data_IF_032031642755
#
_entry.id   IF_032031642755
#
_cell.length_a   1.000
_cell.length_b   1.000
_cell.length_c   1.000
_cell.angle_alpha   90.00
_cell.angle_beta   90.00
_cell.angle_gamma   90.00
#
_symmetry.space_group_name_H-M   'P 1'
#
loop_
_entity.id
_entity.type
_entity.pdbx_description
1 polymer ?
#
# COMPACT_ATOMS: atom_id res chain seq x y z
N UNK A 1 13.93 -7.81 7.85
CA UNK A 1 14.55 -6.65 9.04
C UNK A 1 14.57 -5.45 8.25
N UNK A 2 14.35 -4.66 9.17
CA UNK A 2 14.17 -3.04 8.84
C UNK A 2 15.29 -1.71 7.76
N UNK A 3 14.64 -1.91 6.97
CA UNK A 3 15.40 -1.05 5.55
C UNK A 3 15.27 0.53 5.90
N UNK A 4 14.13 0.67 5.97
CA UNK A 4 13.69 1.90 6.14
C UNK A 4 12.97 2.60 6.37
N UNK A 5 12.93 3.72 7.11
CA UNK A 5 11.23 4.52 7.39
C UNK A 5 11.09 5.70 6.54
N UNK A 6 9.65 6.37 6.36
CA UNK A 6 9.53 7.76 5.73
C UNK A 6 8.29 8.17 6.49
N UNK A 7 8.01 9.61 5.98
CA UNK A 7 6.93 10.34 6.23
C UNK A 7 6.83 10.85 5.28
N UNK A 8 5.28 10.65 4.63
CA UNK A 8 4.60 11.11 3.44
C UNK A 8 3.21 12.32 3.54
N UNK A 9 3.16 13.38 3.33
CA UNK A 9 1.86 14.34 3.40
C UNK A 9 1.87 14.89 2.09
N UNK A 10 0.29 14.20 1.45
CA UNK A 10 0.06 14.71 0.15
C UNK A 10 0.98 13.73 -1.11
N UNK A 11 1.14 15.05 -1.99
CA UNK A 11 2.59 14.38 -2.66
C UNK A 11 3.94 14.65 -2.51
N UNK A 12 4.26 14.94 -1.14
CA UNK A 12 5.65 15.55 -0.42
C UNK A 12 6.06 14.20 0.47
N UNK A 13 7.10 13.53 0.32
CA UNK A 13 8.14 12.89 1.13
C UNK A 13 8.80 13.69 1.76
N UNK A 14 7.77 14.39 3.27
CA UNK A 14 9.02 14.92 3.96
C UNK A 14 10.01 14.27 4.90
N UNK A 15 10.30 12.84 4.84
CA UNK A 15 11.55 12.19 5.46
C UNK A 15 11.73 11.45 4.71
N UNK A 16 12.74 10.83 4.26
CA UNK A 16 13.24 9.43 4.13
C UNK A 16 14.69 9.13 4.97
N UNK A 17 14.70 7.80 5.97
CA UNK A 17 15.87 7.88 6.58
C UNK A 17 16.81 7.21 6.10
N UNK A 18 16.67 6.41 4.57
CA UNK A 18 17.49 6.60 3.78
C UNK A 18 17.76 6.84 2.34
N UNK A 19 18.65 7.47 1.84
CA UNK A 19 18.49 7.90 0.27
C UNK A 19 18.12 7.13 -0.88
N UNK A 20 18.53 5.69 -0.68
CA UNK A 20 18.76 5.08 -1.29
C UNK A 20 17.12 4.00 -1.08
N UNK A 21 16.40 4.08 -0.59
CA UNK A 21 14.97 3.68 -0.21
C UNK A 21 14.20 4.93 -1.09
N UNK A 22 14.37 5.88 -1.40
CA UNK A 22 13.29 6.89 -1.74
C UNK A 22 12.36 6.51 -2.72
N UNK A 23 12.75 6.06 -3.79
CA UNK A 23 12.17 5.64 -4.76
C UNK A 23 11.42 4.47 -4.78
N UNK A 24 11.18 3.76 -3.61
CA UNK A 24 10.53 2.49 -2.74
C UNK A 24 9.31 3.66 -2.21
N UNK A 25 9.49 4.50 -1.21
CA UNK A 25 8.53 5.42 -1.06
C UNK A 25 7.53 6.12 -1.97
N UNK A 26 8.56 6.43 -2.97
CA UNK A 26 7.36 7.24 -4.12
C UNK A 26 6.33 6.56 -5.18
N UNK A 27 6.33 4.58 -4.49
CA UNK A 27 5.30 3.96 -5.14
C UNK A 27 4.47 4.16 -4.09
N UNK A 28 4.14 4.58 -2.80
CA UNK A 28 3.14 4.93 -1.81
C UNK A 28 2.44 6.40 -2.55
N UNK A 29 3.14 7.23 -3.15
CA UNK A 29 2.36 8.46 -3.96
C UNK A 29 1.87 8.00 -5.23
N UNK A 30 2.03 6.82 -5.78
CA UNK A 30 1.83 6.31 -6.81
C UNK A 30 0.44 5.54 -6.41
N UNK A 31 0.29 4.95 -5.59
CA UNK A 31 -0.43 4.02 -5.09
C UNK A 31 -1.89 5.02 -4.45
N UNK A 32 -1.40 5.80 -3.69
CA UNK A 32 -2.53 7.10 -3.54
C UNK A 32 -3.10 7.41 -4.28
N UNK A 33 -2.75 8.01 -5.30
CA UNK A 33 -3.09 8.58 -6.94
C UNK A 33 -4.14 7.60 -7.27
N UNK A 34 -3.78 6.38 -7.35
CA UNK A 34 -5.20 5.51 -7.62
C UNK A 34 -6.18 5.10 -6.45
N UNK A 35 -5.84 5.43 -5.10
CA UNK A 35 -6.85 5.27 -4.47
C UNK A 35 -7.96 6.07 -4.29
N UNK A 36 -7.66 7.68 -4.76
CA UNK A 36 -8.62 8.64 -4.75
C UNK A 36 -9.16 8.62 -5.75
N UNK A 37 -8.45 8.23 -7.00
CA UNK A 37 -9.48 7.99 -8.15
C UNK A 37 -10.72 6.93 -8.01
N UNK A 38 -10.02 6.05 -7.19
CA UNK A 38 -11.02 4.45 -7.23
C UNK A 38 -11.93 4.31 -5.85
N UNK A 39 -11.71 5.71 -5.23
CA UNK A 39 -12.25 5.79 -3.60
C UNK A 39 -12.67 7.48 -3.28
N UNK A 40 -13.32 7.73 -4.25
CA UNK A 40 -13.90 9.54 -3.66
C UNK A 40 -14.09 9.41 -2.57
N UNK A 41 -15.07 8.57 -1.91
CA UNK A 41 -15.10 9.08 -0.56
C UNK A 41 -13.98 8.83 0.77
N UNK A 42 -12.90 8.77 -0.04
CA UNK A 42 -11.88 8.39 0.77
C UNK A 42 -12.19 7.87 2.36
N UNK A 43 -12.61 6.68 2.19
CA UNK A 43 -12.62 5.77 2.67
C UNK A 43 -11.86 4.16 3.60
N UNK A 44 -10.77 4.01 2.20
CA UNK A 44 -9.92 3.54 2.33
C UNK A 44 -8.99 3.71 2.83
N UNK A 45 -7.59 2.56 3.33
CA UNK A 45 -6.92 3.11 3.78
C UNK A 45 -5.55 2.15 3.29
N UNK A 46 -4.52 2.84 3.41
CA UNK A 46 -3.11 1.99 2.66
C UNK A 46 -2.62 1.26 3.73
N UNK A 47 -2.36 0.21 4.04
CA UNK A 47 -1.86 -0.80 5.32
C UNK A 47 -0.49 -1.17 4.41
N UNK A 48 -0.44 -1.69 3.41
CA UNK A 48 0.80 -2.27 2.82
C UNK A 48 0.84 -2.88 1.29
N UNK A 49 2.50 -2.30 0.90
CA UNK A 49 2.74 -2.58 -0.69
C UNK A 49 3.81 -3.53 -0.21
N UNK A 50 3.54 -5.06 -1.22
CA UNK A 50 4.32 -5.52 -1.13
C UNK A 50 5.31 -5.66 -2.86
N UNK A 51 6.59 -5.59 -2.76
CA UNK A 51 7.62 -5.11 -3.77
C UNK A 51 8.07 -6.95 -3.81
N UNK A 52 8.26 -7.31 -5.25
CA UNK A 52 9.44 -8.30 -5.60
C UNK A 52 10.39 -7.70 -6.81
N UNK A 53 12.21 -8.03 -6.19
CA UNK A 53 12.68 -8.16 -6.98
C UNK A 53 12.94 -9.16 -7.67
N UNK A 54 13.80 -9.61 -8.68
CA UNK A 54 14.19 -10.30 -9.74
C UNK A 54 14.69 -10.96 -9.12
N UNK A 55 15.79 -11.36 -7.75
CA UNK A 55 16.37 -12.04 -7.10
C UNK A 55 15.65 -12.96 -5.64
N UNK A 56 14.21 -13.32 -6.07
CA UNK A 56 13.31 -13.71 -5.03
C UNK A 56 12.83 -13.02 -3.80
N UNK A 57 13.65 -11.86 -3.11
CA UNK A 57 13.16 -11.45 -2.36
C UNK A 57 11.98 -9.93 -2.23
N UNK A 58 11.44 -10.09 -1.25
CA UNK A 58 10.31 -9.12 -1.07
C UNK A 58 10.68 -8.30 -0.04
N UNK A 59 10.29 -7.21 -0.26
CA UNK A 59 10.19 -6.14 0.72
C UNK A 59 8.85 -5.52 0.86
N UNK A 60 8.35 -5.40 1.93
CA UNK A 60 7.40 -4.93 2.42
C UNK A 60 7.45 -3.33 2.98
N UNK A 61 6.64 -2.38 2.06
CA UNK A 61 6.76 -1.21 2.64
C UNK A 61 4.65 -1.25 3.79
N UNK A 62 4.90 -1.35 5.15
CA UNK A 62 3.97 -1.17 5.92
C UNK A 62 4.18 0.25 6.27
N UNK A 63 2.50 0.37 5.75
CA UNK A 63 2.00 1.59 5.83
C UNK A 63 0.92 2.18 7.21
N UNK A 64 0.82 3.14 7.67
CA UNK A 64 -0.21 3.65 8.49
C UNK A 64 -0.38 4.95 7.84
N UNK A 65 -1.93 4.88 7.06
CA UNK A 65 -2.52 5.54 6.44
C UNK A 65 -3.69 6.59 7.36
N UNK A 66 -3.02 7.47 7.45
CA UNK A 66 -4.12 8.86 8.53
C UNK A 66 -4.61 9.98 7.60
N UNK A 67 -5.60 10.32 7.73
CA UNK A 67 -6.53 11.64 7.61
C UNK A 67 -6.33 12.65 8.48
N UNK A 68 -5.70 13.55 8.10
CA UNK A 68 -5.47 14.98 8.99
C UNK A 68 -6.80 15.75 9.03
N UNK A 69 -6.86 16.58 9.75
CA UNK A 69 -8.00 17.14 9.98
C UNK A 69 -8.26 18.12 9.18
N UNK A 70 -7.34 18.54 8.44
CA UNK A 70 -7.59 19.38 6.60
C UNK A 70 -7.89 18.12 5.35
N UNK A 71 -8.04 17.04 6.09
CA UNK A 71 -8.48 15.95 4.65
C UNK A 71 -7.04 15.70 4.27
N UNK A 72 -6.35 15.77 4.63
CA UNK A 72 -4.96 15.25 4.10
C UNK A 72 -4.47 13.91 3.98
N UNK A 73 -3.74 13.25 3.25
CA UNK A 73 -3.18 11.75 3.08
C UNK A 73 -2.14 12.10 4.05
N UNK A 74 -1.95 11.30 5.18
CA UNK A 74 -0.28 11.41 5.85
C UNK A 74 -0.19 10.05 6.33
N UNK A 75 0.60 9.39 5.67
CA UNK A 75 1.50 8.05 5.78
C UNK A 75 3.01 8.51 6.54
N UNK A 76 2.51 6.75 7.54
CA UNK A 76 3.65 6.51 8.15
C UNK A 76 4.29 5.73 7.41
N UNK A 77 5.96 5.14 7.36
CA UNK A 77 6.05 3.87 6.48
C UNK A 77 7.11 3.27 6.87
N UNK A 78 7.29 2.16 7.15
CA UNK A 78 8.58 1.54 7.07
C UNK A 78 8.77 0.54 6.00
N UNK A 79 9.93 0.39 5.40
CA UNK A 79 9.98 -1.06 4.28
C UNK A 79 11.53 -1.95 5.02
N UNK A 80 11.02 -2.93 4.82
CA UNK A 80 12.06 -4.00 5.23
C UNK A 80 11.19 -5.36 4.26
N UNK A 81 12.49 -6.35 4.49
CA UNK A 81 12.21 -7.54 4.82
C UNK A 81 11.11 -8.37 5.97
N UNK A 82 9.62 -7.97 6.14
CA UNK A 82 8.94 -8.16 6.90
C UNK A 82 8.44 -9.42 6.53
N UNK A 83 7.71 -10.01 7.65
CA UNK A 83 7.06 -11.09 7.54
C UNK A 83 5.29 -10.48 6.92
N UNK A 84 4.86 -11.83 6.64
CA UNK A 84 3.52 -11.04 5.76
C UNK A 84 2.21 -11.02 6.46
N UNK A 85 2.27 -11.15 7.86
CA UNK A 85 1.15 -11.03 9.39
C UNK A 85 2.28 -11.02 10.06
N UNK A 86 3.29 -10.00 10.38
CA UNK A 86 4.52 -9.67 11.45
C UNK A 86 3.26 -8.52 12.05
N UNK A 87 2.73 -8.76 12.90
CA UNK A 87 2.34 -7.95 14.47
C UNK A 87 3.38 -7.07 14.71
N UNK A 88 4.98 -7.61 15.20
CA UNK A 88 6.08 -6.39 15.55
C UNK A 88 6.26 -5.17 14.39
N UNK A 89 5.87 -5.81 12.83
CA UNK A 89 6.32 -4.68 11.99
C UNK A 89 4.97 -3.35 12.59
N UNK A 90 3.96 -4.21 12.60
CA UNK A 90 2.98 -2.83 12.76
C UNK A 90 2.80 -2.21 13.82
N UNK A 91 3.12 -2.90 14.95
CA UNK A 91 3.36 -1.84 16.32
C UNK A 91 4.66 -1.21 16.47
N UNK A 92 6.04 -1.44 15.48
CA UNK A 92 6.85 -0.81 15.63
C UNK A 92 6.22 0.93 14.77
N UNK A 93 5.57 0.69 13.94
CA UNK A 93 4.95 1.49 13.03
C UNK A 93 4.01 2.30 13.74
N UNK A 94 3.13 1.83 14.51
CA UNK A 94 1.93 2.77 15.24
C UNK A 94 3.26 3.13 16.39
N UNK A 95 4.30 2.70 17.16
CA UNK A 95 4.92 3.24 18.13
C UNK A 95 5.76 4.63 17.03
N UNK A 96 6.36 4.38 15.70
CA UNK A 96 6.99 5.52 15.24
C UNK A 96 5.92 6.53 14.71
N UNK A 97 4.26 6.69 15.12
CA UNK A 97 3.71 7.76 14.69
C UNK A 97 3.51 8.20 16.32
N UNK A 98 3.15 7.53 17.35
CA UNK A 98 3.03 8.03 18.61
C UNK A 98 4.35 8.78 18.81
N UNK A 99 5.79 8.23 18.44
CA UNK A 99 6.47 8.85 19.17
C UNK A 99 6.95 10.27 18.11
N UNK A 100 6.38 10.36 16.92
CA UNK A 100 6.26 11.81 16.19
C UNK A 100 5.28 12.28 16.53
N UNK A 101 3.57 12.07 17.20
CA UNK A 101 2.91 12.73 17.64
C UNK A 101 3.02 13.60 19.06
N UNK A 102 4.24 12.45 19.74
CA UNK A 102 4.42 13.32 20.88
C UNK A 102 5.83 14.86 20.58
N UNK A 103 5.93 14.60 19.65
CA UNK A 103 7.05 16.11 19.63
C UNK A 103 6.29 17.12 18.72
N UNK A 104 4.98 16.39 17.49
CA UNK A 104 4.07 17.55 16.33
C UNK A 104 3.39 17.25 17.55
N UNK A 105 2.55 17.91 17.60
CA UNK A 105 1.04 17.37 18.35
C UNK A 105 0.11 17.72 17.32
N UNK A 106 0.46 18.65 16.07
CA UNK A 106 -0.59 18.92 15.28
C UNK A 106 0.47 18.22 14.15
N UNK A 107 -0.80 17.15 13.19
CA UNK A 107 0.50 16.34 12.24
C UNK A 107 0.04 17.33 11.07
N UNK A 108 -0.79 18.10 10.87
CA UNK A 108 -1.57 19.03 9.82
C UNK A 108 -0.05 19.83 9.08
N UNK A 109 0.35 20.56 10.54
CA UNK A 109 1.56 21.20 10.60
C UNK A 109 2.77 20.65 9.92
N UNK A 110 3.01 19.21 9.75
CA UNK A 110 4.31 18.75 9.58
C UNK A 110 5.16 19.27 8.21
N UNK A 111 4.09 19.35 7.13
CA UNK A 111 4.82 20.14 5.84
C UNK A 111 5.85 21.22 6.36
N UNK A 112 5.56 22.35 6.84
CA UNK A 112 6.00 23.24 7.23
C UNK A 112 7.19 23.42 8.36
N UNK A 113 6.87 22.60 9.60
CA UNK A 113 8.05 21.67 10.11
C UNK A 113 9.49 21.39 9.57
N UNK A 114 8.93 20.46 8.56
CA UNK A 114 9.85 19.70 7.80
C UNK A 114 10.37 20.43 7.21
N UNK A 115 10.63 21.40 7.14
CA UNK A 115 12.15 22.27 6.57
C UNK A 115 12.82 23.36 7.37
N UNK A 116 12.09 22.90 8.83
CA UNK A 116 13.14 23.30 9.85
C UNK A 116 14.31 22.34 9.62
N UNK A 117 15.58 22.70 10.43
CA UNK A 117 16.09 21.83 10.44
C UNK A 117 16.44 20.48 11.31
N UNK A 118 15.61 21.19 12.76
CA UNK A 118 15.81 20.07 13.84
C UNK A 118 14.97 18.92 13.40
N UNK A 119 14.39 18.85 12.29
CA UNK A 119 12.93 17.84 11.84
C UNK A 119 13.58 16.86 11.72
N UNK A 120 14.53 16.90 10.91
CA UNK A 120 15.00 15.56 9.95
C UNK A 120 16.11 15.02 11.72
N UNK A 121 16.80 15.67 12.48
CA UNK A 121 17.70 15.23 13.51
C UNK A 121 16.66 14.61 14.69
N UNK A 122 15.82 15.25 14.67
CA UNK A 122 14.09 14.65 15.79
C UNK A 122 13.91 13.46 14.91
N UNK A 123 13.19 13.52 14.02
CA UNK A 123 12.89 11.75 13.24
C UNK A 123 14.28 11.20 13.22
N UNK A 124 15.17 11.10 12.76
CA UNK A 124 16.29 10.26 12.52
C UNK A 124 16.84 9.99 14.01
N UNK A 125 16.50 10.57 15.09
CA UNK A 125 16.63 10.17 16.46
C UNK A 125 15.52 9.20 17.02
N UNK A 126 14.08 9.41 16.54
CA UNK A 126 12.97 8.49 16.48
C UNK A 126 13.61 7.13 16.11
N UNK A 127 13.74 6.92 14.23
CA UNK A 127 13.59 6.17 13.85
C UNK A 127 15.04 5.20 13.89
N UNK A 128 16.27 5.39 14.48
CA UNK A 128 17.15 4.73 15.37
C UNK A 128 16.57 4.49 16.59
N UNK A 129 16.35 5.15 17.78
CA UNK A 129 15.11 3.96 18.59
C UNK A 129 14.53 3.23 17.80
N UNK A 130 14.06 3.01 17.02
CA UNK A 130 12.83 2.30 16.82
C UNK A 130 13.26 0.78 16.29
N UNK A 131 14.60 1.24 15.44
CA UNK A 131 15.53 0.53 14.95
C UNK A 131 15.99 -0.57 16.14
N UNK A 132 16.51 -0.02 17.03
CA UNK A 132 17.75 -0.93 18.16
C UNK A 132 15.87 -1.57 18.68
N UNK A 133 15.41 -0.96 19.41
CA UNK A 133 13.85 -1.49 19.90
C UNK A 133 13.75 -2.73 18.94
N UNK A 134 13.19 -2.73 18.07
CA UNK A 134 12.52 -3.54 17.29
C UNK A 134 13.50 -4.40 16.38
N UNK A 135 14.71 -4.59 16.00
CA UNK A 135 15.31 -5.24 15.40
C UNK A 135 15.10 -7.21 15.88
N UNK A 136 15.38 -7.15 17.10
CA UNK A 136 15.06 -8.40 17.81
C UNK A 136 13.98 -9.12 17.58
N UNK A 137 13.29 -7.90 18.49
CA UNK A 137 11.64 -8.72 18.58
C UNK A 137 10.99 -8.87 16.81
N UNK A 138 11.29 -8.51 15.63
CA UNK A 138 11.15 -8.86 14.40
C UNK A 138 12.01 -10.42 14.37
N UNK A 139 13.04 -10.29 14.01
CA UNK A 139 13.73 -11.69 13.58
C UNK A 139 12.83 -12.90 14.38
N UNK A 140 12.97 -12.54 16.08
CA UNK A 140 12.09 -13.89 16.40
C UNK A 140 10.97 -14.05 16.46
N UNK A 141 10.16 -13.23 15.89
CA UNK A 141 8.34 -13.11 15.58
C UNK A 141 8.37 -14.27 15.20
N UNK A 142 7.69 -15.11 15.82
CA UNK A 142 6.90 -16.46 14.88
C UNK A 142 5.51 -16.05 14.42
N UNK A 143 5.27 -16.40 13.36
CA UNK A 143 4.09 -15.60 12.46
C UNK A 143 3.11 -17.01 12.51
N UNK A 144 2.49 -17.21 12.98
CA UNK A 144 0.91 -17.62 12.79
C UNK A 144 0.01 -17.60 11.83
N UNK A 145 -0.16 -18.47 10.96
CA UNK A 145 -1.08 -18.06 9.61
C UNK A 145 -2.24 -18.17 10.30
N UNK A 146 -3.22 -17.11 10.76
CA UNK A 146 -4.58 -17.12 11.04
C UNK A 146 -5.14 -17.30 10.08
N UNK A 147 -5.93 -18.92 9.57
CA UNK A 147 -7.32 -19.02 9.21
C UNK A 147 -8.69 -18.26 9.52
N UNK A 148 -7.99 -17.08 9.89
CA UNK A 148 -9.11 -15.66 10.28
C UNK A 148 -10.41 -15.47 9.10
N UNK A 149 -11.17 -15.70 9.97
CA UNK A 149 -12.49 -15.50 9.31
C UNK A 149 -13.38 -15.79 8.16
N UNK A 150 -14.37 -16.36 8.36
CA UNK A 150 -15.16 -17.33 7.24
C UNK A 150 -16.03 -15.79 6.37
N UNK A 151 -14.99 -15.10 6.10
CA UNK A 151 -15.33 -13.73 5.01
C UNK A 151 -15.78 -14.46 3.60
N UNK A 152 -16.84 -14.22 3.11
CA UNK A 152 -17.08 -14.65 1.75
C UNK A 152 -15.98 -13.82 0.74
N UNK A 153 -15.01 -14.51 -0.24
CA UNK A 153 -14.35 -13.87 -0.45
C UNK A 153 -14.72 -13.10 -2.00
N UNK A 154 -14.68 -12.18 -2.47
CA UNK A 154 -15.26 -11.97 -3.57
C UNK A 154 -14.34 -11.42 -4.62
N UNK A 155 -14.50 -12.05 -6.02
CA UNK A 155 -13.25 -11.07 -7.43
C UNK A 155 -13.90 -9.72 -7.41
N UNK A 156 -13.41 -8.70 -7.45
CA UNK A 156 -13.83 -7.52 -7.65
C UNK A 156 -13.33 -6.97 -9.38
N UNK A 157 -12.47 -7.38 -9.62
CA UNK A 157 -11.75 -6.95 -10.85
C UNK A 157 -10.47 -8.04 -11.55
N UNK A 158 -10.83 -8.20 -12.79
CA UNK A 158 -9.50 -9.21 -13.60
C UNK A 158 -8.88 -7.98 -14.65
N UNK A 159 -7.96 -8.04 -15.20
CA UNK A 159 -7.39 -7.39 -16.04
C UNK A 159 -6.35 -7.91 -16.44
N UNK A 160 -5.81 -8.45 -17.74
CA UNK A 160 -4.82 -8.99 -18.61
C UNK A 160 -3.72 -8.05 -19.93
N UNK A 161 -3.04 -7.53 -19.19
CA UNK A 161 -1.88 -6.82 -20.24
C UNK A 161 -0.80 -7.09 -21.46
N UNK A 162 -0.39 -6.77 -22.08
CA UNK A 162 0.63 -7.06 -23.14
C UNK A 162 1.73 -5.61 -22.69
N UNK A 163 2.69 -5.88 -22.04
CA UNK A 163 3.63 -4.76 -22.11
C UNK A 163 3.11 -3.27 -21.54
N UNK A 164 2.06 -3.71 -21.15
CA UNK A 164 1.66 -2.13 -20.11
C UNK A 164 0.20 -2.23 -20.79
N UNK A 165 -0.30 -2.26 -21.81
CA UNK A 165 -1.22 -2.17 -22.72
C UNK A 165 -2.32 -3.50 -22.31
N UNK A 166 -3.29 -2.82 -21.85
CA UNK A 166 -4.95 -3.59 -21.44
C UNK A 166 -5.34 -4.63 -22.81
N UNK A 167 -5.25 -5.74 -22.72
CA UNK A 167 -6.11 -6.44 -23.49
C UNK A 167 -7.70 -6.75 -23.11
N UNK A 168 -7.58 -7.19 -22.02
CA UNK A 168 -8.95 -7.78 -21.65
C UNK A 168 -8.79 -7.15 -20.59
N UNK A 169 -10.35 -6.50 -19.59
CA UNK A 169 -10.43 -6.13 -18.61
C UNK A 169 -12.30 -6.64 -17.96
N UNK A 170 -12.30 -6.73 -16.83
CA UNK A 170 -13.57 -7.31 -16.02
C UNK A 170 -13.51 -7.01 -15.09
N UNK A 171 -14.91 -6.57 -14.82
CA UNK A 171 -16.00 -6.23 -13.28
C UNK A 171 -16.63 -7.15 -13.34
N UNK A 172 -16.26 -7.71 -11.96
CA UNK A 172 -17.22 -9.01 -11.69
C UNK A 172 -18.47 -7.81 -10.65
N UNK A 173 -17.84 -7.22 -10.01
CA UNK A 173 -18.56 -6.50 -8.93
C UNK A 173 -19.23 -5.19 -9.04
N UNK A 174 -20.11 -4.98 -10.02
CA UNK A 174 -20.31 -4.22 -10.31
C UNK A 174 -21.21 -2.67 -9.77
N UNK A 175 -21.55 -3.47 -8.27
CA UNK A 175 -21.76 -2.81 -6.90
C UNK A 175 -20.54 -1.76 -6.43
N UNK A 176 -19.54 -2.02 -6.94
CA UNK A 176 -18.10 -1.08 -7.13
C UNK A 176 -18.35 0.28 -7.34
N UNK A 177 -19.06 0.33 -9.01
CA UNK A 177 -19.33 1.48 -9.59
C UNK A 177 -20.56 2.25 -8.11
N UNK A 178 -21.66 1.63 -7.81
CA UNK A 178 -22.14 2.09 -6.62
C UNK A 178 -22.05 3.38 -5.78
N UNK A 179 -20.60 2.24 -5.37
CA UNK A 179 -19.58 2.76 -4.20
C UNK A 179 -18.86 3.82 -4.48
N UNK A 180 -18.52 4.06 -5.68
CA UNK A 180 -18.06 5.43 -6.50
C UNK A 180 -19.06 6.46 -7.13
N UNK A 181 -20.42 6.36 -6.78
CA UNK A 181 -21.35 7.43 -6.96
C UNK A 181 -21.41 7.45 -8.69
N UNK A 182 -21.27 5.76 -9.49
CA UNK A 182 -21.15 6.14 -10.93
C UNK A 182 -22.57 5.22 -11.53
N UNK A 183 -22.86 5.36 -12.72
CA UNK A 183 -24.35 4.76 -12.84
C UNK A 183 -23.89 3.73 -13.47
N UNK A 184 -24.95 2.46 -13.07
CA UNK A 184 -24.37 1.30 -13.13
C UNK A 184 -24.81 1.08 -15.54
N UNK A 185 -24.24 1.28 -15.90
CA UNK A 185 -24.45 1.01 -17.20
C UNK A 185 -23.18 0.50 -18.03
N UNK A 186 -23.45 -0.36 -19.51
CA UNK A 186 -22.54 -1.35 -19.74
C UNK A 186 -21.09 0.06 -20.59
N UNK A 187 -21.84 1.17 -20.64
CA UNK A 187 -20.34 1.98 -21.40
C UNK A 187 -19.87 2.40 -19.89
N UNK A 188 -20.16 2.67 -19.14
CA UNK A 188 -19.60 3.25 -17.85
C UNK A 188 -18.73 1.84 -17.24
N UNK A 189 -19.14 0.57 -17.41
CA UNK A 189 -18.46 -0.37 -16.45
C UNK A 189 -17.27 -0.51 -17.83
N UNK A 190 -17.73 -0.26 -19.04
CA UNK A 190 -16.39 -0.54 -19.85
C UNK A 190 -14.88 0.30 -19.77
N UNK A 191 -15.56 1.58 -19.31
CA UNK A 191 -14.64 3.07 -19.40
C UNK A 191 -14.14 3.04 -17.99
N UNK A 192 -14.72 2.67 -17.05
CA UNK A 192 -13.75 2.55 -15.63
C UNK A 192 -13.15 0.91 -16.12
N UNK A 193 -13.62 0.42 -16.02
CA UNK A 193 -12.53 -0.92 -16.58
C UNK A 193 -11.29 -1.11 -17.39
N UNK A 194 -11.02 0.16 -18.37
CA UNK A 194 -10.49 0.17 -19.01
C UNK A 194 -9.22 1.15 -18.26
N UNK A 195 -9.77 2.53 -18.06
CA UNK A 195 -9.28 3.30 -16.94
C UNK A 195 -8.48 2.82 -15.70
N UNK A 196 -9.19 2.04 -14.70
CA UNK A 196 -8.61 0.80 -13.95
C UNK A 196 -7.36 0.54 -14.31
N UNK A 197 -7.46 -0.53 -15.40
CA UNK A 197 -6.29 -1.34 -16.20
C UNK A 197 -5.35 -0.16 -16.38
N UNK A 198 -5.62 1.14 -17.07
CA UNK A 198 -4.59 1.89 -17.15
C UNK A 198 -3.13 2.15 -16.16
N UNK A 199 -4.43 2.41 -14.88
CA UNK A 199 -3.77 3.20 -14.06
C UNK A 199 -3.55 1.91 -13.20
N UNK A 200 -3.26 0.66 -12.96
CA UNK A 200 -2.96 -0.36 -12.35
C UNK A 200 -1.29 -0.87 -13.37
N UNK A 201 -1.63 -1.01 -15.00
CA UNK A 201 -0.15 -0.96 -15.70
C UNK A 201 0.80 0.18 -15.46
N UNK A 202 -0.12 1.61 -15.10
CA UNK A 202 1.01 2.74 -15.15
C UNK A 202 1.69 2.63 -13.59
N UNK A 203 1.37 2.11 -12.32
CA UNK A 203 1.63 1.82 -11.21
C UNK A 203 3.04 0.54 -11.27
N UNK A 204 2.09 -0.21 -11.61
CA UNK A 204 3.67 -1.28 -12.04
C UNK A 204 4.44 -0.94 -13.00
N UNK A 205 4.43 -0.26 -14.21
CA UNK A 205 5.70 0.29 -14.93
C UNK A 205 6.58 1.30 -13.94
N UNK A 206 6.02 2.09 -13.46
CA UNK A 206 6.58 3.31 -12.55
C UNK A 206 7.58 2.53 -11.51
N UNK A 207 6.72 1.74 -10.70
CA UNK A 207 7.62 1.04 -10.15
C UNK A 207 8.85 0.11 -10.52
N UNK A 208 8.79 -0.46 -11.68
CA UNK A 208 9.60 -1.07 -12.53
C UNK A 208 11.09 0.08 -12.92
N UNK A 209 10.57 1.45 -13.23
CA UNK A 209 11.61 2.26 -13.80
C UNK A 209 11.90 2.56 -12.63
N UNK A 210 11.62 3.09 -11.55
CA UNK A 210 11.56 4.46 -10.62
C UNK A 210 12.39 3.48 -9.43
N UNK A 211 12.22 1.98 -8.96
CA UNK A 211 12.40 1.76 -8.19
C UNK A 211 13.58 0.56 -8.14
N UNK A 212 13.05 0.04 -9.67
CA UNK A 212 14.13 -1.39 -9.97
C UNK A 212 13.25 -2.73 -9.70
N UNK A 213 12.32 -3.11 -9.16
CA UNK A 213 11.63 -4.01 -8.68
C UNK A 213 9.74 -3.89 -9.14
N UNK A 214 9.48 -5.65 -8.99
CA UNK A 214 7.92 -5.10 -9.63
C UNK A 214 6.72 -4.91 -8.09
N UNK A 215 5.82 -4.30 -8.49
CA UNK A 215 4.90 -4.72 -7.26
C UNK A 215 3.77 -5.97 -7.26
N UNK A 216 4.00 -6.65 -6.26
CA UNK A 216 3.07 -7.91 -5.77
C UNK A 216 2.11 -7.51 -5.72
N UNK A 217 1.43 -6.75 -4.54
CA UNK A 217 0.32 -7.19 -3.71
C UNK A 217 0.34 -5.18 -3.08
N UNK A 218 -1.10 -4.82 -3.12
CA UNK A 218 -1.37 -3.66 -2.67
C UNK A 218 -2.76 -3.89 -1.56
N UNK A 219 -2.41 -3.88 -0.33
CA UNK A 219 -3.50 -4.08 0.95
C UNK A 219 -3.74 -2.58 1.29
N UNK A 220 -5.66 -2.81 1.74
CA UNK A 220 -6.33 -1.17 1.85
C UNK A 220 -7.19 -2.39 3.21
N UNK A 221 -7.72 -2.02 4.03
CA UNK A 221 -8.28 -1.59 4.93
C UNK A 221 -9.63 -0.50 4.63
N UNK A 222 -10.81 -1.01 4.43
CA UNK A 222 -12.29 -0.09 4.55
C UNK A 222 -12.50 0.21 5.82
N UNK A 223 -12.79 1.32 5.78
CA UNK A 223 -12.97 1.93 7.42
C UNK A 223 -14.56 1.83 7.43
N UNK A 224 -15.64 1.83 6.67
CA UNK A 224 -17.11 1.63 6.45
C UNK A 224 -17.11 -0.08 6.82
N UNK A 225 -16.33 -1.06 6.51
CA UNK A 225 -16.50 -2.26 6.78
C UNK A 225 -15.13 -2.83 7.37
N UNK A 226 -15.02 -2.73 8.78
CA UNK A 226 -13.23 -3.21 9.01
C UNK A 226 -13.28 -4.95 8.48
N UNK A 227 -13.52 -5.75 8.95
CA UNK A 227 -13.98 -7.21 8.05
C UNK A 227 -13.75 -7.16 6.86
N UNK A 228 -13.49 -6.00 5.91
CA UNK A 228 -13.42 -6.16 4.39
C UNK A 228 -12.13 -5.84 4.07
N UNK A 229 -11.07 -7.47 3.79
CA UNK A 229 -9.50 -6.31 3.34
C UNK A 229 -9.69 -6.10 1.90
N UNK A 230 -9.19 -5.00 0.84
CA UNK A 230 -9.49 -5.02 -0.05
C UNK A 230 -7.93 -5.40 -0.54
N UNK A 231 -7.66 -6.03 -1.85
CA UNK A 231 -6.03 -6.47 -2.10
C UNK A 231 -6.15 -6.91 -3.42
N UNK A 232 -5.01 -5.54 -4.07
CA UNK A 232 -4.48 -5.88 -5.04
C UNK A 232 -3.50 -6.67 -5.69
N UNK A 233 -3.87 -7.55 -6.25
CA UNK A 233 -2.40 -8.79 -7.07
C UNK A 233 -2.00 -8.42 -7.84
N UNK A 234 -0.74 -8.40 -8.48
CA UNK A 234 0.23 -8.20 -9.95
C UNK A 234 0.82 -9.29 -9.61
N UNK A 235 0.36 -10.10 -10.80
CA UNK A 235 0.74 -11.81 -11.37
C UNK A 235 1.50 -11.81 -13.16
N UNK A 236 1.94 -12.91 -13.31
CA UNK A 236 2.03 -13.39 -15.03
C UNK A 236 1.11 -14.48 -15.27
N UNK A 237 0.74 -14.46 -16.08
CA UNK A 237 0.00 -15.71 -16.45
C UNK A 237 0.59 -15.91 -18.01
N UNK A 238 1.53 -17.13 -18.25
CA UNK A 238 1.77 -17.43 -19.67
C UNK A 238 2.11 -16.20 -20.51
N UNK A 239 3.14 -15.32 -20.12
CA UNK A 239 4.17 -14.12 -20.80
C UNK A 239 2.60 -12.34 -20.99
N UNK A 240 1.98 -12.47 -20.07
CA UNK A 240 0.96 -11.64 -20.00
C UNK A 240 0.48 -11.07 -18.43
N UNK A 241 0.70 -9.93 -18.06
CA UNK A 241 0.54 -9.21 -16.85
C UNK A 241 -0.75 -9.58 -16.61
N UNK A 242 -0.89 -9.88 -14.97
CA UNK A 242 -2.45 -10.30 -14.81
C UNK A 242 -2.48 -9.59 -13.30
N UNK A 243 -3.75 -8.54 -13.75
CA UNK A 243 -3.83 -7.52 -12.40
C UNK A 243 -5.30 -8.13 -11.89
N UNK A 244 -5.77 -8.28 -10.58
CA UNK A 244 -6.25 -8.73 -9.54
C UNK A 244 -6.83 -7.95 -8.47
N UNK A 245 -8.48 -7.87 -8.53
CA UNK A 245 -8.44 -6.86 -7.19
C UNK A 245 -9.88 -7.87 -6.34
N UNK A 246 -9.44 -8.15 -5.51
CA UNK A 246 -9.94 -9.12 -4.49
C UNK A 246 -10.76 -8.53 -2.93
N UNK A 247 -11.57 -9.14 -2.53
CA UNK A 247 -11.93 -8.48 -0.87
C UNK A 247 -11.93 -10.05 -0.30
N UNK A 248 -11.44 -10.12 0.95
CA UNK A 248 -11.79 -11.55 1.61
C UNK A 248 -10.24 -11.83 2.49
N UNK A 249 -10.42 -13.13 2.82
CA UNK A 249 -9.10 -13.30 3.16
C UNK A 249 -7.96 -13.60 2.66
N UNK A 250 -7.24 -12.73 3.06
CA UNK A 250 -5.29 -12.81 2.07
C UNK A 250 -4.78 -13.79 1.57
N UNK A 251 -4.73 -14.72 2.72
CA UNK A 251 -4.14 -16.16 2.49
C UNK A 251 -5.16 -17.14 1.42
N UNK A 252 -6.12 -17.53 1.69
CA UNK A 252 -7.53 -17.51 0.79
C UNK A 252 -6.62 -17.63 -1.06
N UNK A 253 -7.13 -16.14 -0.46
CA UNK A 253 -6.91 -15.62 -2.15
C UNK A 253 -5.57 -15.12 -2.65
N UNK A 254 -4.17 -15.28 -2.04
CA UNK A 254 -3.16 -15.34 -2.59
C UNK A 254 -2.54 -17.03 -3.27
N UNK A 255 -3.36 -18.27 -2.96
CA UNK A 255 -3.48 -19.48 -3.38
C UNK A 255 -4.02 -19.28 -4.67
N UNK A 256 -4.84 -18.40 -4.99
CA UNK A 256 -5.25 -17.87 -6.49
C UNK A 256 -3.58 -18.17 -7.62
N UNK A 257 -2.37 -17.48 -6.42
CA UNK A 257 -1.43 -17.06 -7.78
C UNK A 257 -0.17 -17.96 -7.24
N UNK A 258 -0.89 -19.06 -6.55
CA UNK A 258 0.40 -20.26 -6.60
C UNK A 258 0.79 -21.10 -7.75
N UNK A 259 0.51 -21.10 -9.11
CA UNK A 259 0.93 -21.54 -9.56
C UNK A 259 2.28 -20.46 -10.85
#
# INVERSE_FOLDING_TARGET
>A
MISAFSIILEDDILYSSKKKKFSAFEIVLFVDKLLRSLNPKNNWRLNKVCLKNHKTTRERIIIEHIITRDNKNLFFCSVGNFKVGSEEAFKMLKDFVRQVSLQYRNLDDLKSLSKESSFKDIIKLITNFLRDKYIEPLEEEIIFEENGNQLKNTILYTGISAQGLPIISQLYDKDLLRDLQQEKTNEKIELFSSDLSAKLATISMNTQIRAKTNIKEIHMTDSDNRDSKKIIFFGNIKGYSLDFIASGNFYKLRDIFKD
#
